data_IF_282162380541
#
_entry.id   IF_282162380541
#
_cell.length_a   1.000
_cell.length_b   1.000
_cell.length_c   1.000
_cell.angle_alpha   90.00
_cell.angle_beta   90.00
_cell.angle_gamma   90.00
#
_symmetry.space_group_name_H-M   'P 1'
#
loop_
_entity.id
_entity.type
_entity.pdbx_description
1 polymer ?
#
# COMPACT_ATOMS: atom_id res chain seq x y z
N UNK A 1 32.69 -11.39 13.88
CA UNK A 1 31.52 -10.55 13.53
C UNK A 1 30.76 -11.13 13.87
N UNK A 2 29.20 -11.51 15.09
CA UNK A 2 28.28 -11.56 15.53
C UNK A 2 27.50 -11.56 14.32
N UNK A 3 26.89 -12.49 13.55
CA UNK A 3 25.76 -12.20 12.54
C UNK A 3 24.18 -12.01 13.40
N UNK A 4 24.34 -10.55 13.25
CA UNK A 4 23.11 -9.79 14.00
C UNK A 4 21.68 -10.86 13.31
N UNK A 5 21.32 -12.19 14.05
CA UNK A 5 19.67 -12.62 14.10
C UNK A 5 18.84 -11.65 13.95
N UNK A 6 18.01 -11.07 12.84
CA UNK A 6 17.09 -10.25 12.55
C UNK A 6 15.62 -11.04 13.20
N UNK A 7 15.96 -10.66 14.98
CA UNK A 7 14.57 -11.07 15.91
C UNK A 7 13.36 -10.34 15.61
N UNK A 8 12.83 -11.73 14.80
CA UNK A 8 11.22 -11.20 14.90
C UNK A 8 10.43 -11.32 16.46
N UNK A 9 10.63 -9.60 16.53
CA UNK A 9 10.60 -9.41 18.04
C UNK A 9 8.43 -10.34 18.12
N UNK A 10 8.40 -10.59 19.18
CA UNK A 10 6.77 -10.73 19.49
C UNK A 10 6.14 -9.79 19.26
N UNK A 11 4.95 -10.00 19.13
CA UNK A 11 3.41 -9.36 18.77
C UNK A 11 3.49 -8.83 20.01
N UNK A 12 3.02 -7.22 19.56
CA UNK A 12 2.57 -6.51 21.04
C UNK A 12 1.30 -6.97 21.66
N UNK A 13 1.29 -7.17 23.18
CA UNK A 13 0.40 -7.80 24.40
C UNK A 13 -0.64 -6.45 24.19
N UNK A 14 -1.75 -6.36 23.18
CA UNK A 14 -2.92 -5.45 23.53
C UNK A 14 -3.35 -5.24 25.04
N UNK A 15 -3.59 -6.66 25.72
CA UNK A 15 -4.34 -6.89 26.80
C UNK A 15 -3.06 -6.73 28.17
N UNK A 16 -1.89 -5.96 27.70
CA UNK A 16 -1.02 -5.93 28.82
C UNK A 16 -2.01 -4.83 29.98
N UNK A 17 -1.62 -4.98 31.12
CA UNK A 17 -2.17 -4.22 31.98
C UNK A 17 -1.33 -2.70 32.07
N UNK A 18 -2.11 -1.44 32.37
CA UNK A 18 -1.29 -0.23 32.08
C UNK A 18 -0.48 -0.07 30.72
N UNK A 19 -1.23 -0.63 29.88
CA UNK A 19 -1.10 0.23 28.53
C UNK A 19 -0.68 1.20 28.08
N UNK A 20 0.69 1.50 27.42
CA UNK A 20 1.21 3.11 27.33
C UNK A 20 0.23 3.07 25.75
N UNK A 21 -0.75 4.50 25.89
CA UNK A 21 -1.31 4.77 24.38
C UNK A 21 -0.96 6.28 23.75
N UNK A 22 -0.55 6.25 22.76
CA UNK A 22 -0.14 7.65 22.14
C UNK A 22 -1.39 8.15 21.30
N UNK A 23 -1.47 9.31 21.02
CA UNK A 23 -2.31 10.34 20.48
C UNK A 23 -1.78 10.27 18.90
N UNK A 24 -2.07 9.98 17.94
CA UNK A 24 -2.11 11.04 16.05
C UNK A 24 -3.27 11.30 16.10
N UNK A 25 -2.63 12.95 15.89
CA UNK A 25 -3.43 14.04 15.04
C UNK A 25 -3.63 13.93 13.51
N UNK A 26 -4.96 13.78 12.73
CA UNK A 26 -4.53 13.30 11.63
C UNK A 26 -5.60 14.14 10.46
N UNK A 27 -4.75 14.87 9.56
CA UNK A 27 -5.45 16.33 8.69
C UNK A 27 -5.51 17.02 9.08
N UNK A 28 -5.69 18.26 8.86
CA UNK A 28 -6.52 19.80 9.10
C UNK A 28 -7.22 20.11 10.47
N UNK A 29 -8.20 18.88 10.69
CA UNK A 29 -9.23 19.18 11.52
C UNK A 29 -8.70 18.12 12.97
N UNK A 30 -7.15 17.59 12.34
CA UNK A 30 -7.10 17.26 13.78
C UNK A 30 -7.77 15.65 14.29
N UNK A 31 -7.93 15.16 13.57
CA UNK A 31 -9.24 13.83 13.99
C UNK A 31 -8.34 12.69 15.39
N UNK A 32 -8.45 12.68 16.12
CA UNK A 32 -7.75 12.11 17.07
C UNK A 32 -7.81 10.43 17.31
N UNK A 33 -6.74 9.82 17.11
CA UNK A 33 -6.88 8.37 17.09
C UNK A 33 -6.12 8.17 18.31
N UNK A 34 -6.36 7.11 19.43
CA UNK A 34 -5.91 6.78 20.57
C UNK A 34 -5.12 5.39 20.48
N UNK A 35 -4.18 4.94 20.54
CA UNK A 35 -3.42 4.00 19.95
C UNK A 35 -2.69 3.51 20.53
N UNK A 36 -2.96 1.89 20.85
CA UNK A 36 -1.62 1.44 21.60
C UNK A 36 0.09 1.51 21.10
N UNK A 37 0.53 2.23 21.76
CA UNK A 37 1.99 2.85 21.71
C UNK A 37 2.77 1.17 21.39
N UNK A 38 2.86 0.15 21.66
CA UNK A 38 3.42 -0.98 21.45
C UNK A 38 2.95 -1.32 19.57
N UNK A 39 2.19 -0.89 19.64
CA UNK A 39 1.96 -1.53 18.21
C UNK A 39 2.20 -0.90 17.11
N UNK A 40 2.05 0.30 17.34
CA UNK A 40 2.67 2.06 16.74
C UNK A 40 4.03 1.47 16.41
N UNK A 41 4.75 1.45 17.34
CA UNK A 41 6.06 1.47 17.41
C UNK A 41 6.95 0.06 16.91
N UNK A 42 6.37 -0.90 17.10
CA UNK A 42 6.49 -2.35 16.44
C UNK A 42 6.03 -2.29 14.78
N UNK A 43 5.06 -1.75 14.27
CA UNK A 43 4.84 -2.03 12.52
C UNK A 43 5.50 -0.98 12.32
N UNK A 44 5.92 0.07 12.49
CA UNK A 44 6.75 1.18 11.88
C UNK A 44 7.61 2.50 12.80
N UNK A 45 9.32 1.81 11.86
CA UNK A 45 10.10 2.25 12.34
C UNK A 45 10.28 3.89 12.86
N UNK A 46 9.54 4.73 11.93
CA UNK A 46 9.06 6.00 12.21
C UNK A 46 8.41 5.85 13.33
N UNK A 47 6.96 5.68 13.43
CA UNK A 47 6.36 5.37 15.00
C UNK A 47 7.43 5.78 16.09
N UNK A 48 8.13 4.26 16.14
CA UNK A 48 8.97 3.74 17.27
C UNK A 48 10.05 5.10 17.26
N UNK A 49 10.45 5.57 16.18
CA UNK A 49 11.19 6.98 16.56
C UNK A 49 10.95 8.35 17.01
N UNK A 50 9.81 8.72 16.62
CA UNK A 50 8.58 9.80 16.93
C UNK A 50 8.28 9.44 18.42
N UNK A 51 8.15 8.28 18.98
CA UNK A 51 6.91 7.82 20.07
C UNK A 51 8.65 7.05 21.35
N UNK A 52 9.49 6.99 20.86
CA UNK A 52 10.57 6.52 21.91
C UNK A 52 12.06 7.68 22.01
N UNK A 53 12.15 8.39 20.89
CA UNK A 53 13.18 9.08 21.08
C UNK A 53 13.15 10.39 22.30
N UNK A 54 13.80 10.81 22.14
CA UNK A 54 13.97 12.34 23.14
C UNK A 54 13.13 13.74 22.41
N UNK A 55 12.38 13.17 21.90
CA UNK A 55 11.80 14.19 21.12
C UNK A 55 10.61 14.69 21.89
N UNK A 56 9.71 16.35 21.26
CA UNK A 56 8.34 16.59 21.95
C UNK A 56 7.15 15.43 21.81
N UNK A 57 7.19 14.81 20.65
CA UNK A 57 6.19 13.72 20.57
C UNK A 57 6.51 11.99 21.72
N UNK A 58 7.61 11.95 22.51
CA UNK A 58 7.80 11.15 22.91
C UNK A 58 7.58 11.43 24.77
N UNK A 59 7.61 12.66 24.35
CA UNK A 59 7.30 13.19 26.01
C UNK A 59 5.42 13.49 26.37
N UNK A 60 5.30 14.11 25.22
CA UNK A 60 3.34 14.22 24.88
C UNK A 60 2.95 13.23 24.48
N UNK A 61 3.24 11.99 24.06
CA UNK A 61 3.10 10.80 23.48
C UNK A 61 1.92 10.99 22.20
N UNK A 62 2.41 12.05 21.57
CA UNK A 62 1.39 12.98 20.64
C UNK A 62 1.76 13.02 19.57
N UNK A 63 1.51 12.30 18.13
CA UNK A 63 1.71 13.05 16.75
C UNK A 63 0.90 13.71 15.70
N UNK A 64 1.67 14.39 15.60
CA UNK A 64 0.65 15.17 14.50
C UNK A 64 0.87 14.98 13.23
N UNK A 65 0.20 14.43 12.07
CA UNK A 65 -0.29 14.58 10.85
C UNK A 65 -1.09 14.83 9.67
N UNK A 66 -0.62 16.32 9.46
CA UNK A 66 -1.49 17.28 9.17
C UNK A 66 -1.90 17.51 7.86
N UNK A 67 -0.85 17.08 6.43
CA UNK A 67 -1.47 16.53 5.15
C UNK A 67 -2.09 15.09 5.58
N UNK A 68 -2.46 13.79 5.60
CA UNK A 68 -2.94 12.86 5.90
C UNK A 68 -4.41 12.99 5.78
N UNK A 69 -4.54 11.90 4.89
CA UNK A 69 -6.18 11.63 4.93
C UNK A 69 -6.72 11.18 6.65
N UNK A 70 -7.36 11.12 7.14
CA UNK A 70 -7.86 10.49 8.41
C UNK A 70 -8.20 9.30 7.73
N UNK A 71 -9.49 8.63 6.66
CA UNK A 71 -10.18 7.96 6.42
C UNK A 71 -8.84 6.90 6.07
N UNK A 72 -7.65 7.05 5.33
CA UNK A 72 -6.88 6.69 4.92
C UNK A 72 -5.92 5.94 6.16
N UNK A 73 -5.82 6.79 6.92
CA UNK A 73 -4.91 6.42 8.45
C UNK A 73 -5.98 5.59 9.44
N UNK A 74 -6.98 5.93 9.05
CA UNK A 74 -8.42 4.98 9.83
C UNK A 74 -7.83 3.01 9.19
N UNK A 75 -7.58 2.78 7.71
CA UNK A 75 -7.69 1.85 7.59
C UNK A 75 -6.14 0.98 8.31
N UNK A 76 -5.07 1.97 8.49
CA UNK A 76 -3.87 1.69 9.13
C UNK A 76 -4.23 1.16 10.64
N UNK A 77 -5.15 1.98 10.81
CA UNK A 77 -5.62 1.96 12.45
C UNK A 77 -6.26 0.44 12.38
N UNK A 78 -7.24 0.17 11.53
CA UNK A 78 -7.79 -0.70 11.62
C UNK A 78 -7.01 -2.47 11.54
N UNK A 79 -5.50 -2.08 10.41
CA UNK A 79 -4.77 -3.32 10.09
C UNK A 79 -3.82 -3.17 11.55
N UNK A 80 -3.68 -2.39 12.06
CA UNK A 80 -2.81 -2.78 13.23
C UNK A 80 -3.07 -3.47 14.49
N UNK A 81 -4.42 -3.43 14.04
CA UNK A 81 -5.50 -4.19 15.28
C UNK A 81 -5.93 -5.57 14.84
N UNK A 82 -6.36 -5.69 13.71
CA UNK A 82 -7.22 -7.26 12.82
C UNK A 82 -6.03 -7.48 12.17
N UNK A 83 -4.39 -6.97 12.00
CA UNK A 83 -3.25 -7.68 11.23
C UNK A 83 -4.50 -7.76 9.58
N UNK A 84 -5.67 -7.77 9.06
CA UNK A 84 -6.20 -7.95 7.69
C UNK A 84 -6.44 -6.44 7.59
N UNK A 85 -6.53 -5.97 6.10
CA UNK A 85 -7.39 -5.16 5.62
C UNK A 85 -8.83 -5.37 5.69
N UNK A 86 -9.61 -4.45 5.59
CA UNK A 86 -11.43 -4.19 5.84
C UNK A 86 -11.63 -5.49 4.60
N UNK A 87 -13.05 -5.85 5.40
CA UNK A 87 -13.67 -6.88 4.41
C UNK A 87 -15.58 -6.90 5.37
N UNK A 88 -15.67 -7.87 4.63
CA UNK A 88 -17.46 -7.99 4.57
C UNK A 88 -18.33 -8.36 6.54
N UNK A 89 -17.04 -8.33 7.22
CA UNK A 89 -17.41 -9.17 8.81
C UNK A 89 -16.90 -7.52 9.56
N UNK A 90 -17.08 -6.34 8.91
CA UNK A 90 -16.25 -5.28 9.55
C UNK A 90 -17.87 -4.44 9.37
N UNK A 91 -17.75 -3.72 10.31
CA UNK A 91 -18.80 -2.55 10.83
C UNK A 91 -19.04 -2.00 9.34
N UNK A 92 -20.76 -2.48 9.04
CA UNK A 92 -21.18 -1.37 7.85
C UNK A 92 -20.93 -0.26 7.00
N UNK A 93 -20.53 0.68 8.00
CA UNK A 93 -20.21 1.97 7.39
C UNK A 93 -19.07 1.80 7.33
N UNK A 94 -17.84 1.13 8.09
CA UNK A 94 -16.63 1.25 7.39
C UNK A 94 -16.44 0.46 6.10
N UNK A 95 -17.32 -0.65 6.15
CA UNK A 95 -16.87 -1.71 4.91
C UNK A 95 -17.32 -0.58 3.41
N UNK A 96 -18.50 0.08 3.41
CA UNK A 96 -18.62 0.87 2.72
C UNK A 96 -18.17 1.86 2.34
N UNK A 97 -17.15 2.50 3.17
CA UNK A 97 -15.89 3.35 3.03
C UNK A 97 -14.98 2.48 2.35
N UNK A 98 -14.80 1.42 2.32
CA UNK A 98 -13.91 0.54 1.65
C UNK A 98 -14.20 0.11 0.00
N UNK A 99 -15.10 -0.54 0.49
CA UNK A 99 -15.67 -1.25 -0.84
C UNK A 99 -17.06 -1.42 -1.26
N UNK A 100 -17.40 0.09 -2.16
CA UNK A 100 -19.09 -0.25 -2.24
C UNK A 100 -19.33 -0.85 -2.90
N UNK A 101 -20.71 -1.75 -3.05
CA UNK A 101 -21.44 -2.69 -3.66
C UNK A 101 -21.97 -1.47 -5.22
N UNK A 102 -21.47 -0.50 -5.25
CA UNK A 102 -22.41 0.22 -6.12
C UNK A 102 -21.19 1.31 -7.11
N UNK A 103 -20.19 0.29 -6.12
CA UNK A 103 -18.50 0.85 -7.24
C UNK A 103 -18.12 -0.19 -7.43
N UNK A 104 -17.67 -0.10 -8.76
CA UNK A 104 -17.04 -1.08 -9.64
C UNK A 104 -15.59 -1.88 -9.04
N UNK A 105 -15.12 -1.31 -8.04
CA UNK A 105 -13.88 -1.43 -7.43
C UNK A 105 -12.98 -0.21 -7.12
N UNK A 106 -13.42 1.25 -7.87
CA UNK A 106 -12.97 2.40 -8.12
C UNK A 106 -12.10 2.69 -6.86
N UNK A 107 -13.08 2.96 -5.84
CA UNK A 107 -13.11 3.14 -4.36
C UNK A 107 -11.87 2.47 -3.85
N UNK A 108 -11.67 1.18 -3.52
CA UNK A 108 -11.10 0.45 -3.13
C UNK A 108 -10.03 0.51 -3.74
N UNK A 109 -9.64 0.87 -4.96
CA UNK A 109 -8.08 0.83 -6.09
C UNK A 109 -7.29 1.97 -5.53
N UNK A 110 -8.12 3.21 -5.52
CA UNK A 110 -7.77 4.02 -4.82
C UNK A 110 -7.76 4.02 -3.39
N UNK A 111 -8.18 3.44 -2.46
CA UNK A 111 -7.96 2.78 -1.10
C UNK A 111 -6.40 2.41 -0.98
N UNK A 112 -6.35 1.46 -1.87
CA UNK A 112 -4.96 0.60 -1.89
C UNK A 112 -3.70 1.61 -2.26
N UNK A 113 -3.99 2.31 -3.24
CA UNK A 113 -2.99 3.42 -3.74
C UNK A 113 -2.92 4.52 -2.08
N UNK A 114 -3.45 4.66 -1.55
CA UNK A 114 -3.12 6.27 -1.14
C UNK A 114 -2.83 4.98 0.06
N UNK A 115 -3.27 3.82 0.49
CA UNK A 115 -2.74 3.44 2.21
C UNK A 115 -0.98 2.69 1.36
N UNK A 116 -1.08 2.68 0.57
CA UNK A 116 0.65 2.27 -0.16
C UNK A 116 1.40 3.56 0.70
N UNK A 117 1.04 4.44 -0.33
CA UNK A 117 1.78 5.83 -0.24
C UNK A 117 2.35 5.86 1.20
N UNK A 118 0.82 5.73 2.05
CA UNK A 118 1.17 5.75 3.52
C UNK A 118 2.11 5.15 4.33
N UNK A 119 2.16 3.81 3.83
CA UNK A 119 2.68 2.65 3.88
C UNK A 119 4.61 3.18 3.72
N UNK A 120 4.53 3.52 2.28
CA UNK A 120 5.76 3.85 2.43
C UNK A 120 6.51 5.68 3.15
N UNK A 121 5.89 6.14 3.42
CA UNK A 121 5.89 7.77 4.02
C UNK A 121 6.30 7.18 5.77
N UNK A 122 5.79 6.36 6.12
CA UNK A 122 5.73 6.18 7.33
C UNK A 122 6.51 4.45 7.94
N UNK A 123 7.31 4.13 6.68
CA UNK A 123 7.80 2.79 6.87
C UNK A 123 7.18 1.57 7.74
N UNK A 124 5.56 1.23 6.91
CA UNK A 124 5.10 0.32 7.50
C UNK A 124 5.27 -1.13 6.44
N UNK A 125 6.48 -1.76 6.35
CA UNK A 125 6.61 -2.72 5.00
C UNK A 125 5.67 -3.84 5.18
N UNK A 126 4.56 -4.51 6.42
CA UNK A 126 3.88 -5.71 5.73
C UNK A 126 2.66 -5.28 5.90
N UNK A 127 2.39 -4.14 5.85
CA UNK A 127 0.67 -3.04 5.56
C UNK A 127 1.20 -2.76 3.88
N UNK A 128 2.28 -2.38 3.71
CA UNK A 128 2.48 -1.36 1.95
C UNK A 128 2.94 -3.14 0.94
N UNK A 129 3.28 -4.54 1.86
CA UNK A 129 3.02 -5.39 1.19
C UNK A 129 1.57 -6.22 0.89
N UNK A 130 0.74 -6.42 1.86
CA UNK A 130 -0.71 -6.31 2.01
C UNK A 130 -1.53 -5.74 1.21
N UNK A 131 -1.38 -4.45 1.33
CA UNK A 131 -1.88 -3.28 0.32
C UNK A 131 -1.42 -3.40 -0.97
N UNK A 132 -0.42 -4.09 -1.71
CA UNK A 132 0.08 -4.63 -3.07
C UNK A 132 -0.69 -6.06 -3.14
N UNK A 133 -0.71 -6.74 -2.24
CA UNK A 133 -1.09 -8.18 -2.65
C UNK A 133 -2.69 -7.92 -2.80
N UNK A 134 -3.60 -6.95 -2.07
CA UNK A 134 -5.23 -6.72 -2.45
C UNK A 134 -5.17 -6.07 -3.78
N UNK A 135 -4.54 -4.88 -4.07
CA UNK A 135 -4.63 -4.37 -5.35
C UNK A 135 -4.37 -5.33 -6.49
N UNK A 136 -3.42 -6.55 -6.27
CA UNK A 136 -2.96 -7.40 -7.37
C UNK A 136 -4.21 -8.68 -7.54
N UNK A 137 -4.81 -8.96 -6.10
CA UNK A 137 -5.88 -9.47 -6.42
C UNK A 137 -7.24 -9.04 -7.00
N UNK A 138 -7.34 -7.73 -6.42
CA UNK A 138 -8.85 -6.76 -7.13
C UNK A 138 -8.14 -6.94 -8.40
N UNK A 139 -7.83 -6.05 -8.61
CA UNK A 139 -7.32 -6.56 -10.86
C UNK A 139 -7.05 -7.68 -11.28
N UNK A 140 -6.67 -8.54 -10.53
CA UNK A 140 -6.40 -9.99 -11.68
C UNK A 140 -7.96 -10.77 -11.50
N UNK A 141 -8.59 -10.36 -10.39
CA UNK A 141 -9.61 -11.60 -10.03
C UNK A 141 -11.15 -10.81 -10.63
N UNK A 142 -11.10 -9.49 -10.92
CA UNK A 142 -12.16 -9.26 -11.94
C UNK A 142 -12.49 -10.28 -13.02
N UNK A 143 -14.17 -10.38 -13.05
CA UNK A 143 -14.41 -11.00 -13.96
C UNK A 143 -14.86 -10.20 -15.08
N UNK A 144 -14.91 -8.77 -15.00
CA UNK A 144 -15.41 -8.13 -16.21
C UNK A 144 -13.89 -7.17 -16.59
N UNK A 145 -14.10 -6.38 -17.66
CA UNK A 145 -12.52 -5.77 -18.23
C UNK A 145 -12.24 -5.11 -17.17
N UNK A 146 -11.19 -5.07 -16.76
CA UNK A 146 -10.34 -4.22 -15.38
C UNK A 146 -10.45 -3.06 -14.94
N UNK A 147 -10.51 -2.92 -14.05
CA UNK A 147 -10.91 -2.12 -13.10
C UNK A 147 -8.91 -1.22 -13.08
N UNK A 148 -8.84 -0.75 -14.42
CA UNK A 148 -7.31 -0.04 -14.16
C UNK A 148 -7.68 0.85 -13.07
N UNK A 149 -6.13 1.14 -12.31
CA UNK A 149 -6.51 2.51 -11.75
C UNK A 149 -6.30 4.04 -12.43
N UNK A 150 -8.23 4.34 -11.46
CA UNK A 150 -8.17 5.92 -13.19
C UNK A 150 -6.61 6.89 -12.91
N UNK A 151 -6.42 7.36 -13.77
CA UNK A 151 -5.68 8.26 -14.27
C UNK A 151 -5.13 9.63 -12.70
N UNK A 152 -5.91 9.69 -12.00
CA UNK A 152 -6.18 10.17 -10.87
C UNK A 152 -5.01 9.19 -9.88
N UNK A 153 -5.10 8.10 -9.83
CA UNK A 153 -4.68 7.46 -8.92
C UNK A 153 -3.39 7.14 -9.25
N UNK A 154 -3.09 7.45 -10.56
CA UNK A 154 -1.70 7.17 -11.36
C UNK A 154 -0.67 8.15 -11.03
N UNK A 155 -1.36 9.63 -11.50
CA UNK A 155 -0.93 10.82 -10.50
C UNK A 155 -0.82 10.90 -9.45
N UNK A 156 -1.14 10.79 -8.65
CA UNK A 156 -0.98 10.23 -7.20
C UNK A 156 0.12 9.56 -6.69
N UNK A 157 0.09 9.04 -7.21
CA UNK A 157 1.03 7.50 -6.93
C UNK A 157 2.62 8.36 -7.43
N UNK A 158 2.46 8.63 -8.50
CA UNK A 158 3.51 9.19 -9.56
C UNK A 158 4.39 10.72 -8.69
N UNK A 159 3.48 11.36 -8.37
CA UNK A 159 3.43 12.48 -7.31
C UNK A 159 4.37 12.62 -6.06
N UNK A 160 3.88 10.69 -5.47
CA UNK A 160 4.28 10.74 -3.83
C UNK A 160 5.41 9.91 -3.47
N UNK A 161 5.54 8.97 -5.00
CA UNK A 161 6.57 8.01 -5.05
C UNK A 161 7.93 8.35 -5.80
N UNK A 162 9.49 7.52 -5.51
CA UNK A 162 10.27 7.31 -6.60
C UNK A 162 9.60 6.26 -7.78
N UNK A 163 9.59 7.10 -8.91
CA UNK A 163 9.35 6.38 -10.17
C UNK A 163 10.08 4.77 -10.15
N UNK A 164 10.62 4.24 -9.37
CA UNK A 164 11.29 3.06 -9.27
C UNK A 164 10.29 2.18 -8.17
N UNK A 165 9.51 3.14 -7.70
CA UNK A 165 9.05 1.97 -6.23
C UNK A 165 8.15 0.90 -7.08
N UNK A 166 7.95 0.01 -6.12
CA UNK A 166 7.09 -1.04 -6.37
C UNK A 166 6.02 -0.92 -6.61
N UNK A 167 5.11 0.39 -6.45
CA UNK A 167 3.99 0.54 -7.08
C UNK A 167 3.62 1.27 -8.51
N UNK A 168 4.41 2.12 -8.46
CA UNK A 168 4.82 2.95 -9.78
C UNK A 168 5.14 1.86 -10.73
N UNK A 169 5.96 0.65 -10.18
CA UNK A 169 6.16 -0.37 -11.71
C UNK A 169 4.59 -1.25 -11.62
N UNK A 170 4.61 -1.62 -10.67
CA UNK A 170 3.01 -2.28 -10.90
C UNK A 170 1.93 -1.88 -11.69
N UNK A 171 1.70 -0.20 -11.39
CA UNK A 171 1.20 0.62 -11.92
C UNK A 171 1.19 0.20 -13.77
N UNK A 172 2.02 0.69 -14.04
CA UNK A 172 2.32 0.65 -15.50
C UNK A 172 2.47 -0.63 -16.32
N UNK A 173 2.96 -1.56 -15.47
CA UNK A 173 2.53 -3.38 -15.63
C UNK A 173 0.87 -3.52 -15.75
N UNK A 174 0.24 -2.95 -15.13
CA UNK A 174 -1.55 -3.24 -15.07
C UNK A 174 -1.91 -2.75 -16.41
N UNK A 175 -1.40 -1.36 -16.84
CA UNK A 175 -1.94 -1.25 -17.95
C UNK A 175 -1.33 -1.38 -19.68
N UNK A 176 -0.06 -2.10 -18.70
CA UNK A 176 0.35 -2.91 -20.11
C UNK A 176 0.39 -4.10 -20.29
N UNK A 177 -0.38 -4.80 -19.58
CA UNK A 177 -1.16 -6.24 -19.49
C UNK A 177 -2.58 -6.52 -19.51
N UNK A 178 -3.01 -5.41 -18.94
CA UNK A 178 -4.53 -6.04 -18.51
C UNK A 178 -5.48 -4.81 -18.97
N UNK A 179 -4.33 -3.61 -19.80
CA UNK A 179 -5.22 -2.91 -20.22
C UNK A 179 -5.18 -3.25 -21.99
N UNK A 180 -6.41 -2.58 -22.82
CA UNK A 180 -7.13 -3.08 -23.66
C UNK A 180 -7.43 -2.08 -24.75
N UNK A 181 -7.45 -1.84 -26.11
CA UNK A 181 -7.77 -0.66 -26.79
C UNK A 181 -8.67 0.09 -26.84
N UNK A 182 -10.05 -0.42 -26.43
CA UNK A 182 -11.06 0.55 -25.82
C UNK A 182 -11.13 1.89 -24.32
N UNK A 183 -10.25 0.75 -23.29
CA UNK A 183 -9.94 1.27 -22.33
C UNK A 183 -8.93 2.41 -22.91
N UNK A 184 -7.88 2.64 -23.39
CA UNK A 184 -7.00 3.49 -24.00
C UNK A 184 -7.58 4.61 -24.76
N UNK A 185 -8.71 4.25 -25.96
CA UNK A 185 -9.48 5.32 -26.23
C UNK A 185 -10.18 5.88 -25.07
N UNK A 186 -11.09 5.34 -24.03
CA UNK A 186 -11.75 5.86 -23.52
C UNK A 186 -11.06 7.04 -22.96
N UNK A 187 -9.91 6.58 -22.26
CA UNK A 187 -8.51 7.93 -21.56
C UNK A 187 -7.86 8.50 -22.41
N UNK A 188 -8.37 8.97 -23.80
CA UNK A 188 -7.43 9.61 -24.74
C UNK A 188 -6.80 11.10 -24.11
N UNK A 189 -8.18 11.34 -23.38
CA UNK A 189 -7.92 12.87 -23.24
C UNK A 189 -7.60 13.25 -21.71
N UNK A 190 -7.19 11.96 -21.08
CA UNK A 190 -6.90 12.24 -19.40
C UNK A 190 -5.31 12.35 -19.80
N UNK A 191 -4.86 13.13 -18.43
CA UNK A 191 -3.75 13.71 -18.26
C UNK A 191 -3.19 12.50 -17.53
N UNK A 192 -1.91 11.72 -17.72
CA UNK A 192 -1.10 10.67 -17.06
C UNK A 192 0.67 11.56 -16.78
N UNK A 193 1.20 11.34 -15.66
CA UNK A 193 2.48 11.85 -15.83
C UNK A 193 3.11 11.09 -16.86
N UNK A 194 3.77 12.06 -17.34
CA UNK A 194 4.87 12.04 -18.38
C UNK A 194 6.18 10.81 -18.10
N UNK A 195 6.80 10.28 -17.14
CA UNK A 195 7.22 9.12 -16.40
C UNK A 195 6.52 8.20 -16.67
N UNK A 196 5.34 7.62 -16.43
CA UNK A 196 4.56 6.73 -16.29
C UNK A 196 4.34 6.55 -17.60
N UNK A 197 3.86 7.59 -19.42
CA UNK A 197 3.63 7.35 -20.33
C UNK A 197 4.82 6.80 -20.83
N UNK A 198 5.78 7.68 -20.38
CA UNK A 198 7.13 6.82 -21.00
C UNK A 198 7.51 5.54 -20.77
N UNK A 199 7.97 4.98 -19.71
CA UNK A 199 7.72 3.72 -18.98
C UNK A 199 6.62 2.77 -19.49
N UNK A 200 5.55 3.06 -20.05
CA UNK A 200 4.35 2.46 -20.78
C UNK A 200 4.22 2.05 -22.25
N UNK A 201 5.23 3.24 -23.06
CA UNK A 201 5.90 3.22 -24.09
C UNK A 201 7.49 2.39 -24.61
N UNK A 202 8.15 2.60 -23.17
CA UNK A 202 9.50 1.64 -23.09
C UNK A 202 9.33 0.48 -23.00
N UNK A 203 8.03 -0.04 -22.72
CA UNK A 203 7.72 -1.31 -22.43
C UNK A 203 6.53 -2.30 -23.33
N UNK A 204 5.87 -2.13 -24.27
CA UNK A 204 5.36 -1.82 -25.60
C UNK A 204 6.38 -1.69 -26.35
N UNK A 205 7.82 -1.11 -26.11
CA UNK A 205 8.73 -0.96 -27.50
C UNK A 205 9.76 -1.76 -27.62
N UNK A 206 9.59 -2.57 -26.13
CA UNK A 206 10.88 -3.74 -25.93
C UNK A 206 10.07 -5.33 -25.85
N UNK A 207 8.92 -5.57 -25.53
CA UNK A 207 8.23 -6.31 -26.57
C UNK A 207 7.78 -6.22 -28.26
N UNK A 208 7.76 -5.24 -28.87
CA UNK A 208 8.00 -4.86 -30.24
C UNK A 208 9.64 -5.48 -30.89
N UNK A 209 10.43 -5.07 -30.32
CA UNK A 209 11.56 -5.44 -30.61
C UNK A 209 11.98 -6.23 -30.46
N UNK A 210 11.16 -7.72 -29.90
CA UNK A 210 11.52 -9.01 -30.15
C UNK A 210 12.49 -9.31 -28.25
N UNK A 211 12.49 -8.25 -27.57
CA UNK A 211 12.54 -8.44 -25.94
C UNK A 211 11.64 -9.49 -25.10
N UNK A 212 12.04 -9.51 -24.03
CA UNK A 212 11.04 -10.70 -23.38
C UNK A 212 9.51 -10.40 -22.72
N UNK A 213 9.20 -10.95 -23.64
CA UNK A 213 8.02 -11.18 -23.69
C UNK A 213 7.13 -11.08 -22.26
N UNK A 214 5.93 -10.41 -21.78
CA UNK A 214 6.00 -11.17 -20.42
C UNK A 214 5.77 -12.68 -20.26
N UNK A 215 5.72 -13.31 -19.09
CA UNK A 215 5.99 -14.77 -18.75
C UNK A 215 4.43 -15.33 -19.12
N UNK A 216 4.38 -16.47 -20.10
CA UNK A 216 3.24 -17.21 -20.02
C UNK A 216 2.47 -17.14 -18.78
N UNK A 217 2.90 -17.99 -17.66
CA UNK A 217 3.09 -18.00 -16.41
C UNK A 217 2.27 -17.01 -15.34
N UNK A 218 2.28 -15.40 -16.31
CA UNK A 218 1.59 -14.27 -15.56
C UNK A 218 2.41 -13.41 -14.84
N UNK A 219 1.87 -12.32 -13.95
CA UNK A 219 2.41 -11.52 -13.49
C UNK A 219 2.79 -11.99 -12.30
N UNK A 220 3.62 -12.13 -11.32
CA UNK A 220 3.89 -12.50 -9.98
C UNK A 220 3.95 -11.08 -9.17
N UNK A 221 3.31 -10.85 -8.10
CA UNK A 221 3.12 -9.79 -7.45
C UNK A 221 4.38 -9.60 -6.54
N UNK A 222 4.65 -10.42 -5.97
CA UNK A 222 6.08 -10.59 -5.10
C UNK A 222 7.29 -9.59 -6.34
N UNK A 223 6.95 -9.75 -7.15
CA UNK A 223 7.65 -8.45 -8.40
C UNK A 223 7.99 -7.33 -8.06
N UNK A 224 6.92 -6.66 -7.25
CA UNK A 224 6.78 -5.60 -7.06
C UNK A 224 6.82 -4.82 -5.51
N UNK A 225 7.10 -6.38 -4.71
CA UNK A 225 7.74 -5.58 -2.95
C UNK A 225 8.97 -5.48 -3.01
N UNK A 226 9.09 -5.17 -2.00
CA UNK A 226 10.31 -4.10 -1.75
C UNK A 226 10.87 -4.59 -0.82
N UNK A 227 11.66 -5.85 -0.88
CA UNK A 227 12.22 -6.83 0.13
C UNK A 227 14.24 -6.19 0.69
N UNK A 228 14.46 -6.48 1.83
CA UNK A 228 15.67 -6.04 2.09
C UNK A 228 16.51 -7.19 2.21
N UNK A 229 15.99 -8.26 1.75
CA UNK A 229 17.14 -9.53 2.18
C UNK A 229 16.20 -10.28 0.56
N UNK A 230 17.64 -11.16 0.20
CA UNK A 230 17.13 -12.45 -1.08
C UNK A 230 16.16 -13.56 -0.05
N UNK A 231 16.28 -13.66 1.22
CA UNK A 231 15.89 -14.63 1.90
C UNK A 231 14.11 -13.91 2.03
N UNK A 232 13.90 -12.73 2.52
CA UNK A 232 13.09 -12.21 2.31
C UNK A 232 11.84 -12.23 1.01
N UNK A 233 11.95 -12.35 -0.22
CA UNK A 233 11.92 -12.16 -1.20
C UNK A 233 11.71 -13.61 -1.35
N UNK A 234 12.40 -14.75 -1.56
CA UNK A 234 11.81 -16.33 -1.08
C UNK A 234 11.21 -16.42 -0.80
N UNK A 235 10.81 -16.30 0.63
CA UNK A 235 9.98 -16.73 1.94
C UNK A 235 8.31 -15.87 1.29
N UNK A 236 8.50 -14.74 0.66
CA UNK A 236 7.51 -13.87 0.43
C UNK A 236 6.99 -15.24 -1.15
N UNK A 237 7.66 -15.47 -2.33
CA UNK A 237 7.67 -15.86 -3.39
C UNK A 237 6.87 -17.10 -3.66
N UNK A 238 6.81 -17.58 -2.16
CA UNK A 238 6.01 -18.87 -2.14
C UNK A 238 5.05 -19.15 -1.12
N UNK A 239 4.86 -17.95 -0.73
CA UNK A 239 3.48 -17.45 0.17
C UNK A 239 2.68 -16.28 -1.33
N UNK A 240 2.77 -16.35 -1.94
CA UNK A 240 1.81 -15.16 -3.31
C UNK A 240 1.29 -16.53 -3.94
N UNK A 241 1.30 -17.88 -3.47
CA UNK A 241 0.26 -18.67 -4.30
C UNK A 241 0.54 -20.36 -3.46
N UNK A 242 -0.66 -19.49 -2.33
CA UNK A 242 -1.18 -20.84 -1.18
C UNK A 242 -2.22 -20.57 -1.30
#
# INVERSE_FOLDING_TARGET
MESKITQHSAKPRISAKNASIATVLVGPQKDRFHIHKDLLTHYSPFFRAALSGNFKEAEEHTVTLPEECPKTFEYFVHWLYNQRLPDEDDATEFHEQWSSPTDDGEMKTGSLIHLYVLCDKYSIPQLKIAATNELFDHVHRSTEPTNLPEPEHVEFAFSQLDEKSGLCRFLVDMYCFWGDMEQWDALRDAEFPKPFLFKVLSQYSTVACGGPQYPEAGIFVCKYHEHKTGREQHDCSRTSWG
#
